data_IF_158523674406
#
_entry.id   IF_158523674406
#
_cell.length_a   1.000
_cell.length_b   1.000
_cell.length_c   1.000
_cell.angle_alpha   90.00
_cell.angle_beta   90.00
_cell.angle_gamma   90.00
#
_symmetry.space_group_name_H-M   'P 1'
#
loop_
_entity.id
_entity.type
_entity.pdbx_description
1 polymer ?
#
# COMPACT_ATOMS: atom_id res chain seq x y z
N UNK A 1 -0.21 6.05 -20.06
CA UNK A 1 0.80 6.01 -18.94
C UNK A 1 -0.02 5.23 -18.04
N UNK A 2 0.55 4.98 -16.62
CA UNK A 2 -0.04 4.45 -15.80
C UNK A 2 -0.31 4.90 -14.76
N UNK A 3 -1.60 5.79 -14.33
CA UNK A 3 -1.98 6.66 -13.36
C UNK A 3 -3.09 5.36 -11.76
N UNK A 4 -2.77 4.62 -11.88
CA UNK A 4 -3.02 3.29 -10.98
C UNK A 4 -1.92 3.13 -9.36
N UNK A 5 -1.95 3.88 -8.81
CA UNK A 5 -1.54 3.57 -7.37
C UNK A 5 -2.34 2.80 -6.68
N UNK A 6 -1.72 1.95 -5.71
CA UNK A 6 -1.74 0.89 -4.83
C UNK A 6 -1.06 2.16 -3.78
N UNK A 7 -2.06 2.10 -2.20
CA UNK A 7 -1.20 2.27 -1.07
C UNK A 7 -0.86 1.16 0.25
N UNK A 8 1.04 1.37 -0.20
CA UNK A 8 1.29 0.70 0.82
C UNK A 8 0.61 1.02 2.61
N UNK A 9 0.88 0.00 3.66
CA UNK A 9 0.79 0.47 4.93
C UNK A 9 0.66 1.71 5.61
N UNK A 10 2.36 2.42 4.84
CA UNK A 10 2.84 3.29 5.47
C UNK A 10 2.20 4.52 4.94
N UNK A 11 1.92 4.65 3.56
CA UNK A 11 0.93 6.23 3.57
C UNK A 11 -0.68 5.47 3.77
N UNK A 12 -0.72 4.36 3.18
CA UNK A 12 -2.47 4.56 4.41
C UNK A 12 -2.36 4.61 5.60
N UNK A 13 -1.45 4.36 6.44
CA UNK A 13 -1.49 4.20 8.19
C UNK A 13 -1.52 6.32 8.11
N UNK A 14 -0.73 6.83 7.16
CA UNK A 14 -0.79 8.32 7.72
C UNK A 14 -1.72 8.81 6.99
N UNK A 15 -2.85 8.63 5.81
CA UNK A 15 -4.01 9.26 5.43
C UNK A 15 -5.30 9.01 6.96
N UNK A 16 -4.88 7.68 7.02
CA UNK A 16 -5.98 7.22 8.12
C UNK A 16 -6.18 7.86 9.53
N UNK A 17 -4.77 8.78 9.90
CA UNK A 17 -4.51 8.91 10.98
C UNK A 17 -5.05 10.33 11.14
N UNK A 18 -5.62 10.56 12.56
CA UNK A 18 -6.57 11.66 12.72
C UNK A 18 -5.67 12.76 13.10
N UNK A 19 -4.62 12.48 14.04
CA UNK A 19 -3.78 13.37 14.57
C UNK A 19 -3.27 14.55 12.82
N UNK A 20 -3.34 15.32 13.09
CA UNK A 20 -3.41 16.72 12.09
C UNK A 20 -1.60 16.82 12.23
N UNK A 21 -0.86 15.83 12.23
CA UNK A 21 1.03 16.27 12.19
C UNK A 21 1.20 16.73 10.84
N UNK A 22 2.16 17.79 10.70
CA UNK A 22 2.76 17.92 9.18
C UNK A 22 2.98 16.68 7.96
N UNK A 23 3.61 15.94 8.31
CA UNK A 23 3.51 14.48 7.85
C UNK A 23 2.40 13.77 7.69
N UNK A 24 1.30 13.90 8.17
CA UNK A 24 0.05 13.08 7.98
C UNK A 24 -0.85 14.06 7.13
N UNK A 25 -0.42 15.24 6.93
CA UNK A 25 -1.37 16.36 6.44
C UNK A 25 -0.73 16.36 4.78
N UNK A 26 0.59 16.35 5.00
CA UNK A 26 1.77 15.98 3.71
C UNK A 26 0.98 15.02 2.76
N UNK A 27 0.83 13.83 3.25
CA UNK A 27 0.57 12.43 2.67
C UNK A 27 -1.23 12.52 2.00
N UNK A 28 -2.25 13.14 3.37
CA UNK A 28 -3.41 13.57 2.77
C UNK A 28 -3.40 14.28 1.54
N UNK A 29 -2.86 15.32 1.32
CA UNK A 29 -3.02 16.21 0.53
C UNK A 29 -2.42 16.04 -0.70
N UNK A 30 -1.53 14.88 -0.70
CA UNK A 30 -0.67 14.31 -1.90
C UNK A 30 -1.64 13.26 -2.51
N UNK A 31 -2.36 12.48 -1.18
CA UNK A 31 -3.19 11.57 -2.20
C UNK A 31 -4.70 12.58 -2.91
N UNK A 32 -4.83 13.57 -2.49
CA UNK A 32 -5.84 14.69 -3.29
C UNK A 32 -5.44 15.18 -4.37
N UNK A 33 -4.57 14.98 -4.19
CA UNK A 33 -3.74 16.48 -5.29
C UNK A 33 -3.74 14.73 -6.69
N UNK A 34 -3.59 13.68 -6.24
CA UNK A 34 -3.33 12.71 -7.30
C UNK A 34 -4.88 12.34 -8.05
N UNK A 35 -6.09 12.66 -6.92
CA UNK A 35 -7.39 12.20 -6.96
C UNK A 35 -8.03 13.17 -8.44
N UNK A 36 -7.09 14.50 -7.99
CA UNK A 36 -7.70 15.21 -8.42
C UNK A 36 -7.10 15.66 -10.31
N UNK A 37 -5.66 14.79 -10.73
CA UNK A 37 -5.09 14.70 -11.70
C UNK A 37 -5.34 13.57 -12.21
N UNK A 38 -6.80 12.77 -11.87
CA UNK A 38 -6.69 11.65 -12.34
C UNK A 38 -6.51 10.34 -12.01
N UNK A 39 -5.41 10.51 -11.16
CA UNK A 39 -5.05 8.88 -10.82
C UNK A 39 -6.33 8.50 -9.80
N UNK A 40 -6.15 6.90 -10.21
CA UNK A 40 -6.84 5.64 -9.32
C UNK A 40 -6.15 5.75 -8.19
N UNK A 41 -6.59 5.41 -7.12
CA UNK A 41 -6.11 5.09 -5.79
C UNK A 41 -6.62 4.35 -5.69
N UNK A 42 -5.59 2.71 -4.91
CA UNK A 42 -6.23 1.67 -4.36
C UNK A 42 -5.86 1.77 -3.37
N UNK A 43 -6.62 0.66 -2.10
CA UNK A 43 -6.41 0.34 -1.08
C UNK A 43 -6.41 -1.46 -0.94
N UNK A 44 -4.86 -1.68 -1.32
CA UNK A 44 -5.12 -3.18 -1.06
C UNK A 44 -5.62 -3.74 0.23
N UNK A 45 -6.18 -4.81 0.01
CA UNK A 45 -6.62 -5.78 1.11
C UNK A 45 -5.31 -5.78 2.57
N UNK A 46 -4.26 -6.30 1.62
CA UNK A 46 -3.55 -6.74 2.51
C UNK A 46 -2.32 -5.09 3.75
N UNK A 47 -2.86 -4.08 2.67
CA UNK A 47 -2.48 -3.06 3.52
C UNK A 47 -3.53 -2.54 4.54
N UNK A 48 -5.21 -2.74 4.54
CA UNK A 48 -5.52 -2.77 4.64
C UNK A 48 -5.81 -3.33 6.47
N UNK A 49 -5.34 -4.75 6.21
CA UNK A 49 -5.09 -5.55 7.18
C UNK A 49 -3.63 -4.83 7.94
N UNK A 50 -2.81 -4.36 7.66
CA UNK A 50 -1.85 -4.03 8.44
C UNK A 50 -2.35 -2.99 9.35
N UNK A 51 -2.78 -2.06 8.27
CA UNK A 51 -2.87 -0.74 9.48
C UNK A 51 -3.84 -1.20 10.23
N UNK A 52 -5.23 -1.76 10.21
CA UNK A 52 -6.61 -2.20 10.89
C UNK A 52 -5.58 -2.86 11.90
N UNK A 53 -4.55 -3.97 11.85
CA UNK A 53 -4.27 -4.39 12.98
C UNK A 53 -3.73 -3.81 13.84
N UNK A 54 -3.18 -2.75 13.35
CA UNK A 54 -2.00 -2.33 14.60
C UNK A 54 -2.99 -1.38 15.23
N UNK A 55 -4.27 -0.45 14.38
CA UNK A 55 -5.18 0.42 14.92
C UNK A 55 -5.88 -0.36 16.06
N UNK A 56 -7.11 -1.34 15.43
CA UNK A 56 -7.01 -2.76 16.80
C UNK A 56 -6.29 -2.70 17.75
N UNK A 57 -5.17 -3.52 17.47
CA UNK A 57 -4.28 -3.63 19.29
C UNK A 57 -3.99 -2.24 19.87
N UNK A 58 -3.53 -1.18 19.63
CA UNK A 58 -3.71 0.05 20.12
C UNK A 58 -4.90 1.04 20.62
N UNK A 59 -6.24 0.14 20.12
CA UNK A 59 -7.67 1.01 20.61
C UNK A 59 -7.52 2.28 20.05
N UNK A 60 -6.96 2.07 18.95
CA UNK A 60 -7.38 3.64 18.12
C UNK A 60 -8.65 3.63 17.43
N UNK A 61 -9.76 4.30 17.97
CA UNK A 61 -10.77 3.96 17.45
C UNK A 61 -11.47 5.28 16.04
N UNK A 62 -10.69 5.99 16.14
CA UNK A 62 -10.89 7.05 15.57
C UNK A 62 -10.09 6.83 14.11
N UNK A 63 -9.09 6.57 14.20
CA UNK A 63 -8.18 5.42 13.37
C UNK A 63 -9.08 4.57 12.25
N UNK A 64 -9.43 3.78 13.27
CA UNK A 64 -10.12 2.82 12.36
C UNK A 64 -11.62 3.34 11.46
N UNK A 65 -12.25 4.22 12.18
CA UNK A 65 -13.46 4.91 11.61
C UNK A 65 -12.50 5.57 10.44
N UNK A 66 -12.38 6.30 10.46
CA UNK A 66 -10.77 6.43 9.17
C UNK A 66 -10.97 5.91 7.86
N UNK A 67 -10.14 4.91 8.77
CA UNK A 67 -9.98 3.54 7.96
C UNK A 67 -10.92 3.50 6.87
N UNK A 68 -12.17 3.11 7.86
CA UNK A 68 -13.49 2.32 6.87
C UNK A 68 -13.94 3.40 6.16
N UNK A 69 -13.84 4.78 6.42
CA UNK A 69 -14.16 5.68 5.06
C UNK A 69 -13.32 5.73 4.42
N UNK A 70 -12.22 5.54 4.43
CA UNK A 70 -11.60 5.68 3.07
C UNK A 70 -11.60 4.68 2.33
N UNK A 71 -11.82 3.36 2.61
CA UNK A 71 -12.20 2.17 1.56
C UNK A 71 -13.54 2.15 1.04
N UNK A 72 -14.52 3.39 1.59
CA UNK A 72 -15.90 3.72 0.59
C UNK A 72 -15.23 4.75 0.13
N UNK A 73 -14.55 5.61 -0.22
CA UNK A 73 -14.14 6.91 -1.04
C UNK A 73 -12.99 6.06 -1.97
N UNK A 74 -12.06 5.75 -1.75
CA UNK A 74 -10.72 5.40 -2.77
C UNK A 74 -11.71 3.58 -3.17
N UNK A 75 -11.20 3.27 -4.38
CA UNK A 75 -11.49 1.82 -4.57
C UNK A 75 -10.59 0.93 -3.36
N UNK A 76 -11.23 -0.07 -3.34
CA UNK A 76 -10.72 -1.37 -2.62
C UNK A 76 -10.70 -2.83 -3.42
N UNK A 77 -9.29 -3.05 -2.99
CA UNK A 77 -8.81 -4.36 -3.75
C UNK A 77 -9.18 -5.30 -3.03
N UNK A 78 -9.74 -6.27 -2.95
CA UNK A 78 -9.90 -7.65 -2.15
C UNK A 78 -9.02 -8.66 -2.47
N UNK A 79 -8.17 -9.60 -1.52
CA UNK A 79 -7.24 -10.70 -1.84
C UNK A 79 -8.15 -11.61 -2.68
N UNK A 80 -7.68 -12.22 -3.37
CA UNK A 80 -8.24 -13.75 -4.78
C UNK A 80 -7.36 -14.53 -4.81
N UNK A 81 -7.43 -15.96 -4.76
CA UNK A 81 -6.78 -17.05 -4.70
C UNK A 81 -5.54 -16.86 -6.02
N UNK A 82 -5.72 -16.42 -6.93
CA UNK A 82 -4.76 -15.72 -8.01
C UNK A 82 -4.16 -15.12 -7.43
N UNK A 83 -4.01 -13.79 -6.64
CA UNK A 83 -2.99 -12.85 -6.59
C UNK A 83 -2.33 -13.87 -4.66
N UNK A 84 -3.26 -14.55 -4.24
CA UNK A 84 -2.20 -15.65 -3.18
C UNK A 84 -1.52 -16.26 -3.98
N UNK A 85 -1.69 -17.25 -5.08
CA UNK A 85 -0.98 -18.19 -6.12
C UNK A 85 0.39 -17.06 -6.43
N UNK A 86 -0.01 -16.06 -6.56
CA UNK A 86 1.42 -14.96 -7.37
C UNK A 86 2.18 -14.65 -6.22
N UNK A 87 1.58 -14.55 -5.27
CA UNK A 87 2.42 -13.93 -4.06
C UNK A 87 3.11 -15.22 -3.42
N UNK A 88 2.93 -16.48 -3.29
CA UNK A 88 3.49 -17.46 -3.07
C UNK A 88 4.85 -18.06 -4.29
N UNK A 89 4.90 -17.86 -5.36
CA UNK A 89 5.91 -17.48 -6.50
C UNK A 89 6.59 -16.61 -6.34
N UNK A 90 6.48 -15.51 -6.07
CA UNK A 90 6.87 -14.24 -5.81
C UNK A 90 8.20 -14.54 -4.48
N UNK A 91 7.68 -15.08 -3.39
CA UNK A 91 8.05 -15.63 -2.17
C UNK A 91 9.34 -16.40 -2.20
N UNK A 92 9.11 -17.15 -2.95
CA UNK A 92 9.82 -18.49 -3.24
C UNK A 92 10.86 -18.51 -4.14
N UNK A 93 10.50 -17.11 -5.14
CA UNK A 93 11.86 -16.83 -6.17
C UNK A 93 12.67 -16.01 -5.05
N UNK A 94 12.09 -15.04 -4.19
CA UNK A 94 12.76 -14.12 -3.06
C UNK A 94 13.96 -15.26 -2.34
N UNK A 95 13.28 -16.27 -1.97
CA UNK A 95 14.33 -17.33 -0.84
C UNK A 95 15.22 -17.68 -1.96
N UNK A 96 14.76 -18.48 -2.87
CA UNK A 96 15.72 -19.19 -3.74
C UNK A 96 16.91 -18.49 -4.20
N UNK A 97 16.75 -17.28 -4.83
CA UNK A 97 17.74 -16.08 -5.24
C UNK A 97 18.89 -15.97 -3.86
N UNK A 98 18.33 -16.10 -2.56
CA UNK A 98 18.99 -15.56 -1.40
C UNK A 98 18.77 -14.04 -1.01
N UNK A 99 17.87 -13.57 -1.35
CA UNK A 99 17.54 -11.74 -1.69
C UNK A 99 17.71 -11.92 0.30
N UNK A 100 18.80 -10.93 0.30
CA UNK A 100 18.23 -10.12 2.11
C UNK A 100 16.93 -9.91 1.79
N UNK A 101 16.09 -10.03 2.61
CA UNK A 101 14.91 -9.40 2.99
C UNK A 101 15.00 -9.12 4.99
N UNK A 102 14.45 -8.22 5.37
CA UNK A 102 13.10 -8.29 6.69
C UNK A 102 13.23 -10.20 6.97
N UNK A 103 12.54 -9.72 8.02
CA UNK A 103 12.28 -10.99 8.57
C UNK A 103 11.23 -12.35 7.61
N UNK A 104 10.77 -13.30 7.54
CA UNK A 104 9.59 -14.03 6.93
C UNK A 104 8.46 -13.17 6.83
N UNK A 105 7.76 -12.54 7.92
CA UNK A 105 6.71 -12.07 8.46
C UNK A 105 6.82 -10.65 7.44
N UNK A 106 7.86 -9.88 6.88
CA UNK A 106 7.90 -8.99 6.37
C UNK A 106 7.54 -9.07 4.86
N UNK A 107 8.36 -10.23 4.57
CA UNK A 107 8.25 -10.62 3.08
C UNK A 107 7.00 -11.43 2.92
N UNK A 108 6.09 -11.54 3.70
CA UNK A 108 4.89 -12.12 3.56
C UNK A 108 3.98 -11.26 3.02
N UNK A 109 4.03 -9.83 3.73
CA UNK A 109 3.21 -8.48 3.33
C UNK A 109 3.88 -7.97 2.19
N UNK A 110 5.02 -7.86 1.60
CA UNK A 110 5.40 -7.91 0.75
C UNK A 110 4.84 -8.31 -0.72
N UNK A 111 5.64 -9.34 -0.59
CA UNK A 111 4.88 -10.21 -1.65
C UNK A 111 3.01 -10.15 -2.07
N UNK A 112 2.87 -10.32 -0.83
CA UNK A 112 1.24 -10.00 -1.02
C UNK A 112 0.83 -8.94 -1.82
N UNK A 113 1.04 -7.53 -1.12
CA UNK A 113 1.03 -6.33 -1.82
C UNK A 113 1.53 -6.30 -3.18
N UNK A 114 2.72 -6.95 -3.64
CA UNK A 114 3.43 -7.06 -4.80
C UNK A 114 2.49 -7.50 -5.83
N UNK A 115 1.62 -9.28 -5.75
CA UNK A 115 0.98 -9.69 -5.99
C UNK A 115 -0.23 -9.01 -6.32
N UNK A 116 -0.92 -7.92 -5.23
CA UNK A 116 -1.97 -7.24 -5.87
C UNK A 116 -1.74 -6.01 -6.80
N UNK A 117 -0.40 -5.64 -6.68
CA UNK A 117 -0.18 -4.87 -7.70
C UNK A 117 0.09 -4.62 -8.60
N UNK A 118 0.55 -6.25 -9.36
CA UNK A 118 1.07 -6.67 -10.89
C UNK A 118 -0.68 -7.17 -11.17
N UNK A 119 -1.49 -7.73 -10.87
CA UNK A 119 -2.37 -7.83 -10.69
C UNK A 119 -3.45 -6.45 -11.67
N UNK A 120 -2.97 -5.49 -11.30
CA UNK A 120 -3.50 -4.54 -11.26
C UNK A 120 -2.55 -2.87 -12.46
N UNK A 121 -1.55 -3.77 -12.52
CA UNK A 121 -0.59 -3.44 -13.25
C UNK A 121 -0.18 -1.74 -12.70
N UNK A 122 -0.19 -1.54 -11.51
CA UNK A 122 -0.16 -0.32 -10.86
C UNK A 122 1.25 -0.37 -10.15
N UNK A 123 1.43 1.19 -9.75
CA UNK A 123 2.58 1.10 -8.99
C UNK A 123 2.20 1.58 -7.41
N UNK A 124 2.94 1.29 -6.98
CA UNK A 124 3.07 0.88 -5.04
C UNK A 124 3.55 2.52 -4.68
N UNK A 125 2.68 2.81 -3.90
CA UNK A 125 2.88 4.23 -3.10
C UNK A 125 3.60 3.88 -1.53
N UNK A 126 5.26 3.89 -1.25
CA UNK A 126 5.46 2.99 -0.14
C UNK A 126 6.52 4.34 0.64
N UNK A 127 7.00 3.85 1.72
CA UNK A 127 8.00 4.20 2.18
C UNK A 127 9.10 3.07 2.18
N UNK A 128 9.04 2.05 1.85
CA UNK A 128 9.81 1.01 1.92
C UNK A 128 10.42 0.40 0.30
N UNK A 129 11.24 1.72 -0.77
CA UNK A 129 10.80 1.23 -1.94
C UNK A 129 12.23 0.43 -2.04
N UNK A 130 12.90 0.02 -1.20
CA UNK A 130 13.86 -0.74 -1.85
C UNK A 130 13.65 -2.22 -1.50
N UNK A 131 12.47 -2.52 -0.63
CA UNK A 131 12.05 -4.35 -0.73
C UNK A 131 11.25 -4.54 -2.00
N UNK A 132 10.12 -3.29 -1.94
CA UNK A 132 9.51 -3.51 -3.09
C UNK A 132 9.35 -3.52 -4.51
N UNK A 133 10.78 -2.85 -4.80
CA UNK A 133 11.03 -2.61 -6.06
C UNK A 133 11.56 -3.91 -6.63
N UNK A 134 12.27 -5.28 -5.67
CA UNK A 134 12.13 -6.17 -6.25
C UNK A 134 11.64 -7.08 -6.98
N UNK A 135 10.49 -6.70 -6.47
CA UNK A 135 9.15 -7.27 -7.68
C UNK A 135 8.19 -6.36 -7.79
N UNK A 136 8.21 -5.43 -7.86
CA UNK A 136 7.14 -4.38 -8.39
C UNK A 136 7.38 -3.51 -8.69
N UNK A 137 7.13 -1.98 -9.51
CA UNK A 137 7.45 -0.80 -9.64
C UNK A 137 6.59 -0.03 -8.47
N UNK A 138 7.71 0.25 -7.72
CA UNK A 138 7.26 0.80 -6.72
C UNK A 138 8.52 2.34 -6.47
N UNK A 139 7.58 3.27 -5.80
CA UNK A 139 8.20 4.57 -5.68
C UNK A 139 7.52 5.14 -4.02
N UNK A 140 8.68 5.99 -3.32
CA UNK A 140 8.41 6.23 -2.22
C UNK A 140 7.29 7.48 -2.69
N UNK A 141 6.12 7.55 -1.83
CA UNK A 141 5.11 8.40 -1.91
C UNK A 141 4.70 9.73 -2.44
N UNK A 142 6.36 10.30 -1.91
CA UNK A 142 6.39 11.73 -2.79
C UNK A 142 6.85 11.79 -3.77
N UNK A 143 7.40 10.71 -4.57
CA UNK A 143 7.92 11.01 -5.75
C UNK A 143 6.76 10.78 -6.86
N UNK A 144 5.93 10.49 -6.72
CA UNK A 144 4.82 10.46 -7.15
C UNK A 144 3.91 11.57 -7.45
N UNK A 145 4.18 11.84 -8.41
CA UNK A 145 3.59 13.72 -8.59
C UNK A 145 2.27 13.78 -9.62
N UNK A 146 1.42 14.49 -8.92
CA UNK A 146 0.66 15.03 -10.09
C UNK A 146 0.67 14.91 -11.36
N UNK A 147 -0.09 14.80 -12.27
CA UNK A 147 -0.12 15.30 -13.58
C UNK A 147 -0.63 16.41 -13.91
N UNK A 148 0.25 17.74 -14.41
CA UNK A 148 -0.63 18.74 -15.21
C UNK A 148 -0.95 19.02 -15.67
#
# INVERSE_FOLDING_TARGET
MNKIVLLDASPLGMISNPSATPANLECYNWMESLLMSGYQIIVPEIADYEVRRELLRAGKTRGLARLDLLKNTLDYLPLTTAVMLKAAELWAQARNQGTPTADAKALDCDVILAAQALAENGIVATENVGHLSLFVEAKDWRDILPVS
#
